data_IF_060400774632
#
_entry.id   IF_060400774632
#
_cell.length_a   1.000
_cell.length_b   1.000
_cell.length_c   1.000
_cell.angle_alpha   90.00
_cell.angle_beta   90.00
_cell.angle_gamma   90.00
#
_symmetry.space_group_name_H-M   'P 1'
#
loop_
_entity.id
_entity.type
_entity.pdbx_description
1 polymer ?
#
# COMPACT_ATOMS: atom_id res chain seq x y z
N UNK A 1 18.20 -5.52 0.71
CA UNK A 1 18.86 -4.30 1.15
C UNK A 1 19.55 -4.15 -0.33
N UNK A 2 20.46 -4.36 -1.24
CA UNK A 2 21.00 -4.02 -2.17
C UNK A 2 20.01 -3.24 -3.25
N UNK A 3 18.94 -3.42 -3.65
CA UNK A 3 17.95 -2.19 -4.07
C UNK A 3 17.59 -1.03 -3.66
N UNK A 4 17.62 -0.61 -2.57
CA UNK A 4 17.31 0.16 -1.60
C UNK A 4 19.12 1.44 -1.51
N UNK A 5 20.16 0.21 -2.16
CA UNK A 5 21.15 1.15 -1.76
C UNK A 5 20.93 1.79 -3.20
N UNK A 6 21.13 1.18 -4.24
CA UNK A 6 20.83 1.25 -5.98
C UNK A 6 20.10 2.52 -5.95
N UNK A 7 18.86 2.56 -5.85
CA UNK A 7 18.10 3.88 -5.54
C UNK A 7 19.01 5.19 -4.63
N UNK A 8 19.16 4.64 -3.71
CA UNK A 8 19.99 6.02 -3.16
C UNK A 8 21.08 6.69 -3.78
N UNK A 9 21.63 5.86 -4.41
CA UNK A 9 23.06 6.57 -5.49
C UNK A 9 22.12 7.11 -6.62
N UNK A 10 21.20 6.62 -6.98
CA UNK A 10 20.81 7.36 -8.46
C UNK A 10 20.26 8.41 -8.14
N UNK A 11 19.25 8.63 -7.07
CA UNK A 11 18.62 10.09 -6.48
C UNK A 11 19.71 10.87 -5.69
N UNK A 12 20.88 10.32 -5.66
CA UNK A 12 21.79 11.55 -5.19
C UNK A 12 21.49 13.31 -4.44
N UNK A 13 20.19 13.05 -3.65
CA UNK A 13 19.70 14.39 -3.28
C UNK A 13 19.47 15.36 -4.33
N UNK A 14 20.05 15.00 -5.63
CA UNK A 14 19.71 16.25 -6.50
C UNK A 14 18.43 16.23 -7.03
N UNK A 15 17.60 16.92 -6.73
CA UNK A 15 16.33 17.59 -7.13
C UNK A 15 16.68 18.05 -8.72
N UNK A 16 16.10 16.86 -9.73
CA UNK A 16 16.48 17.62 -11.01
C UNK A 16 15.67 18.81 -10.96
N UNK A 17 16.01 19.77 -11.78
CA UNK A 17 15.65 20.98 -11.81
C UNK A 17 14.20 20.75 -13.31
N UNK A 18 13.85 19.78 -13.71
CA UNK A 18 13.94 19.62 -15.08
C UNK A 18 12.52 18.56 -14.54
N UNK A 19 12.39 17.85 -13.49
CA UNK A 19 11.49 16.85 -12.95
C UNK A 19 10.42 17.45 -12.37
N UNK A 20 9.30 17.71 -12.75
CA UNK A 20 7.82 18.18 -12.09
C UNK A 20 8.07 17.78 -10.38
N UNK A 21 8.15 18.96 -9.87
CA UNK A 21 7.47 18.65 -8.29
C UNK A 21 6.43 17.45 -8.05
N UNK A 22 7.40 16.28 -7.25
CA UNK A 22 6.06 15.47 -7.22
C UNK A 22 5.14 15.62 -6.82
N UNK A 23 3.75 15.36 -7.10
CA UNK A 23 2.79 15.34 -6.85
C UNK A 23 1.92 14.31 -5.88
N UNK A 24 1.43 14.97 -4.73
CA UNK A 24 1.17 13.84 -3.29
C UNK A 24 -0.11 14.10 -3.72
N UNK A 25 -0.87 12.22 -4.44
CA UNK A 25 -2.39 12.09 -4.83
C UNK A 25 -2.71 11.82 -3.60
N UNK A 26 -3.82 12.38 -3.62
CA UNK A 26 -4.79 11.63 -2.13
C UNK A 26 -5.99 11.05 -2.37
N UNK A 27 -5.98 9.42 -2.92
CA UNK A 27 -6.43 8.38 -3.43
C UNK A 27 -7.91 8.18 -2.68
N UNK A 28 -9.37 8.31 -3.21
CA UNK A 28 -10.20 8.11 -2.33
C UNK A 28 -10.41 6.24 -1.71
N UNK A 29 -9.93 5.96 -0.76
CA UNK A 29 -9.77 4.95 -0.29
C UNK A 29 -10.87 4.62 0.65
N UNK A 30 -10.98 3.28 0.79
CA UNK A 30 -11.72 2.84 1.95
C UNK A 30 -11.51 3.33 3.69
N UNK A 31 -12.17 4.41 4.06
CA UNK A 31 -12.03 4.76 5.03
C UNK A 31 -12.10 3.78 6.18
N UNK A 32 -11.34 4.03 7.26
CA UNK A 32 -11.69 3.24 8.76
C UNK A 32 -12.51 4.05 9.50
N UNK A 33 -14.07 3.55 9.86
CA UNK A 33 -15.03 4.66 10.46
C UNK A 33 -14.52 4.30 11.91
N UNK A 34 -14.31 5.76 12.63
CA UNK A 34 -13.62 6.05 13.97
C UNK A 34 -13.51 4.45 15.15
N UNK A 35 -12.50 4.65 15.19
CA UNK A 35 -11.28 3.18 16.01
C UNK A 35 -10.08 3.02 16.23
N UNK A 36 -9.77 3.30 17.01
CA UNK A 36 -8.37 3.53 17.04
C UNK A 36 -7.08 1.86 16.99
N UNK A 37 -8.11 0.88 16.60
CA UNK A 37 -7.48 -0.29 16.66
C UNK A 37 -7.12 -0.84 15.34
N UNK A 38 -7.73 -1.05 14.34
CA UNK A 38 -7.13 -1.85 12.80
C UNK A 38 -6.73 -1.14 12.09
N UNK A 39 -5.83 0.52 12.16
CA UNK A 39 -5.12 0.91 10.78
C UNK A 39 -4.53 0.05 10.10
N UNK A 40 -3.44 -0.81 10.53
CA UNK A 40 -2.78 -1.85 10.00
C UNK A 40 -2.86 -2.99 9.35
N UNK A 41 -4.10 -3.44 9.73
CA UNK A 41 -5.12 -4.40 8.67
C UNK A 41 -5.55 -3.31 7.36
N UNK A 42 -5.78 -2.26 7.52
CA UNK A 42 -6.43 -1.33 6.20
C UNK A 42 -5.39 -1.17 5.81
N UNK A 43 -3.87 -0.67 5.97
CA UNK A 43 -3.11 -0.26 5.39
C UNK A 43 -2.50 -1.93 4.61
N UNK A 44 -2.57 -3.22 5.43
CA UNK A 44 -2.12 -4.60 5.07
C UNK A 44 -3.00 -4.64 3.61
N UNK A 45 -4.64 -4.44 4.05
CA UNK A 45 -5.64 -5.30 3.06
C UNK A 45 -5.36 -4.07 1.48
N UNK A 46 -5.19 -3.01 1.52
CA UNK A 46 -4.71 -2.04 0.50
C UNK A 46 -3.74 -2.72 -0.55
N UNK A 47 -2.28 -2.59 0.30
CA UNK A 47 -1.33 -3.20 -0.13
C UNK A 47 -1.23 -4.67 -1.08
N UNK A 48 -2.40 -5.64 -0.14
CA UNK A 48 -2.81 -6.72 -1.04
C UNK A 48 -3.53 -6.13 -2.43
N UNK A 49 -4.55 -5.17 -2.29
CA UNK A 49 -5.23 -4.87 -3.44
C UNK A 49 -4.06 -4.62 -4.24
N UNK A 50 -3.18 -3.64 -4.25
CA UNK A 50 -2.61 -2.86 -5.13
C UNK A 50 -1.89 -4.05 -5.69
N UNK A 51 -1.27 -5.41 -5.20
CA UNK A 51 -0.51 -6.36 -5.61
C UNK A 51 -1.21 -6.60 -6.25
N UNK A 52 -3.12 -7.17 -5.95
CA UNK A 52 -3.43 -8.14 -7.01
C UNK A 52 -4.13 -7.54 -7.89
N UNK A 53 -4.25 -6.53 -8.31
CA UNK A 53 -5.12 -5.40 -8.83
C UNK A 53 -3.46 -5.62 -10.50
N UNK A 54 -2.45 -5.42 -10.67
CA UNK A 54 -1.04 -5.39 -11.06
C UNK A 54 -1.01 -3.40 -11.28
N UNK A 55 -1.57 -2.75 -11.19
CA UNK A 55 -1.86 -1.59 -11.36
C UNK A 55 -0.41 -0.89 -10.91
N UNK A 56 0.50 -0.81 -12.04
CA UNK A 56 1.76 -0.23 -11.68
C UNK A 56 1.72 1.21 -12.50
N UNK A 57 0.48 1.49 -12.76
CA UNK A 57 0.36 3.06 -13.59
C UNK A 57 -0.48 4.29 -13.00
N UNK A 58 -1.38 3.59 -12.34
CA UNK A 58 -2.81 4.72 -11.47
C UNK A 58 -2.88 4.08 -10.17
N UNK A 59 -2.50 5.05 -9.23
CA UNK A 59 -2.99 4.32 -7.72
C UNK A 59 -4.66 4.91 -7.60
N UNK A 60 -5.01 5.95 -8.31
CA UNK A 60 -6.48 6.40 -8.03
C UNK A 60 -7.38 4.84 -8.64
N UNK A 61 -6.77 4.12 -9.47
CA UNK A 61 -7.96 3.40 -9.62
C UNK A 61 -7.34 1.85 -9.03
N UNK A 62 -6.41 1.71 -8.74
CA UNK A 62 -5.81 1.08 -7.58
C UNK A 62 -6.74 0.62 -6.47
N UNK A 63 -7.21 2.44 -5.89
CA UNK A 63 -7.85 2.87 -4.85
C UNK A 63 -8.86 3.06 -4.65
N UNK A 64 -9.78 3.35 -5.76
CA UNK A 64 -10.78 3.86 -5.83
C UNK A 64 -11.71 2.78 -5.34
N UNK A 65 -12.17 1.99 -4.13
CA UNK A 65 -12.95 1.26 -3.93
C UNK A 65 -13.82 2.23 -2.93
N UNK A 66 -15.43 1.95 -3.62
CA UNK A 66 -15.99 2.75 -2.81
C UNK A 66 -16.99 1.57 -2.14
N UNK A 67 -16.35 0.56 -1.48
CA UNK A 67 -17.55 -0.39 -0.64
C UNK A 67 -16.44 -0.79 0.49
N UNK A 68 -16.88 -0.47 1.97
CA UNK A 68 -16.01 -0.54 3.09
C UNK A 68 -15.58 -1.45 3.26
N UNK A 69 -14.28 -2.32 3.40
CA UNK A 69 -14.04 -3.70 4.31
C UNK A 69 -14.93 -4.03 5.05
N UNK A 70 -15.31 -5.26 4.75
CA UNK A 70 -15.72 -6.56 5.51
C UNK A 70 -15.04 -6.76 6.97
N UNK A 71 -15.27 -7.32 8.18
CA UNK A 71 -14.51 -7.84 9.15
C UNK A 71 -14.27 -9.37 8.16
N UNK A 72 -14.46 -10.29 7.48
CA UNK A 72 -14.25 -11.05 6.70
C UNK A 72 -12.96 -10.66 6.02
N UNK A 73 -13.05 -9.88 5.47
CA UNK A 73 -11.75 -8.59 4.57
C UNK A 73 -10.27 -8.86 5.48
N UNK A 74 -10.79 -8.75 6.79
CA UNK A 74 -9.67 -8.42 8.03
C UNK A 74 -9.42 -10.03 8.57
N UNK A 75 -10.19 -10.72 8.36
CA UNK A 75 -10.04 -11.91 8.77
C UNK A 75 -9.39 -12.92 8.17
N UNK A 76 -9.65 -12.70 6.59
CA UNK A 76 -9.07 -13.13 5.47
C UNK A 76 -7.18 -12.63 5.62
N UNK A 77 -7.08 -10.90 6.01
CA UNK A 77 -5.79 -10.60 5.93
C UNK A 77 -4.79 -11.25 6.85
N UNK A 78 -5.56 -11.20 8.41
CA UNK A 78 -4.96 -12.01 9.72
C UNK A 78 -4.53 -13.35 8.99
N UNK A 79 -5.30 -14.27 8.74
CA UNK A 79 -4.73 -15.80 7.77
C UNK A 79 -3.69 -15.80 7.11
N UNK A 80 -3.87 -14.67 6.39
CA UNK A 80 -2.43 -14.91 5.22
C UNK A 80 -1.75 -14.23 5.57
N UNK A 81 -1.57 -13.75 6.85
CA UNK A 81 -0.54 -13.09 7.46
C UNK A 81 0.06 -13.85 8.50
N UNK A 82 -0.66 -14.74 9.10
CA UNK A 82 -0.28 -15.66 9.47
C UNK A 82 0.56 -16.97 9.06
N UNK A 83 -0.13 -17.59 8.25
CA UNK A 83 0.00 -18.10 6.95
C UNK A 83 1.72 -17.59 6.94
N UNK A 84 1.43 -16.56 6.05
CA UNK A 84 3.02 -15.82 6.04
C UNK A 84 4.13 -16.03 6.70
N UNK A 85 3.64 -15.76 8.19
CA UNK A 85 4.84 -15.51 9.27
C UNK A 85 5.22 -16.67 9.91
N UNK A 86 3.94 -17.81 9.62
CA UNK A 86 4.53 -19.58 10.12
C UNK A 86 5.08 -20.28 9.38
N UNK A 87 5.04 -19.83 7.84
CA UNK A 87 5.75 -20.83 6.76
C UNK A 87 6.90 -20.24 7.00
N UNK A 88 7.50 -19.24 7.35
CA UNK A 88 9.09 -18.34 7.05
C UNK A 88 9.69 -18.98 8.46
N UNK A 89 9.11 -19.53 9.32
CA UNK A 89 9.54 -19.97 10.69
C UNK A 89 10.09 -21.14 10.20
#
# INVERSE_FOLDING_TARGET
MYRAFEAYHVVKGMRSNTVSKPKWVYPNCCQQDVGDAEFGLFVMRHMLEIIKLDIVNSFDKALSMEEPYSSEDFDDVRRRWAECFLEVM
#
